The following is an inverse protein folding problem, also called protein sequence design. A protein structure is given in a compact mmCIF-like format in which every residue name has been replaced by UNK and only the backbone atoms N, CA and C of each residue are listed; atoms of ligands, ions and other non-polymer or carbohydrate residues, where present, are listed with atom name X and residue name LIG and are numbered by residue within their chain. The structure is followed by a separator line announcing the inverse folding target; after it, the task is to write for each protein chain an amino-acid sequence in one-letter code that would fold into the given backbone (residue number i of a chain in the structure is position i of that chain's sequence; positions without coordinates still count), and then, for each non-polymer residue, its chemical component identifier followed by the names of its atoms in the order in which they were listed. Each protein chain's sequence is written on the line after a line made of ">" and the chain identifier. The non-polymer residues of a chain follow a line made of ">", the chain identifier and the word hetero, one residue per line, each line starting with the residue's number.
data_IF_578489086267
#
_entry.id   IF_578489086267
#
_cell.length_a   1.000
_cell.length_b   1.000
_cell.length_c   1.000
_cell.angle_alpha   90.00
_cell.angle_beta   90.00
_cell.angle_gamma   90.00
#
_symmetry.space_group_name_H-M   'P 1'
#
loop_
_entity.id
_entity.type
_entity.pdbx_description
1 polymer ?
#
# COMPACT_ATOMS: atom_id res chain seq x y z
N UNK A 1 -26.95 26.18 16.74
CA UNK A 1 -25.75 25.02 16.38
C UNK A 1 -26.18 23.55 15.39
N UNK A 2 -25.74 23.28 14.90
CA UNK A 2 -23.98 23.14 14.68
C UNK A 2 -24.12 23.70 12.87
N UNK A 3 -22.64 24.37 12.73
CA UNK A 3 -22.25 24.72 11.39
C UNK A 3 -21.37 23.95 11.01
N UNK A 4 -21.34 22.75 11.30
CA UNK A 4 -20.39 21.52 11.28
C UNK A 4 -20.91 20.56 10.81
N UNK A 5 -21.73 20.08 9.89
CA UNK A 5 -22.55 19.39 9.35
C UNK A 5 -22.39 18.93 8.17
N UNK A 6 -22.24 20.08 7.14
CA UNK A 6 -22.52 20.25 5.67
C UNK A 6 -21.00 20.82 4.99
N UNK A 7 -19.83 20.37 5.20
CA UNK A 7 -18.66 20.99 4.93
C UNK A 7 -17.87 19.27 4.45
N UNK A 8 -18.62 18.03 4.99
CA UNK A 8 -18.21 17.13 4.55
C UNK A 8 -17.79 16.30 3.18
N UNK A 9 -18.85 16.74 2.38
CA UNK A 9 -19.27 16.37 0.91
C UNK A 9 -18.98 16.95 -0.39
N UNK A 10 -18.19 18.00 -0.52
CA UNK A 10 -17.27 18.84 -1.49
C UNK A 10 -16.17 18.66 -1.55
N UNK A 11 -15.76 16.98 -1.94
CA UNK A 11 -14.41 16.70 -2.59
C UNK A 11 -15.07 15.47 -3.38
N UNK A 12 -15.85 16.09 -5.10
CA UNK A 12 -15.75 14.90 -5.70
C UNK A 12 -14.76 15.26 -6.29
N UNK A 13 -13.46 13.96 -6.05
CA UNK A 13 -12.40 13.65 -6.92
C UNK A 13 -12.90 13.47 -8.29
N UNK A 14 -12.26 14.08 -9.11
CA UNK A 14 -12.25 13.99 -10.45
C UNK A 14 -11.84 12.36 -10.89
N UNK A 15 -13.27 11.72 -11.52
CA UNK A 15 -13.23 10.35 -12.18
C UNK A 15 -11.75 10.11 -12.64
N UNK A 16 -10.84 10.06 -12.60
CA UNK A 16 -9.63 9.03 -12.24
C UNK A 16 -10.49 7.73 -12.83
N UNK A 17 -9.93 6.99 -14.17
CA UNK A 17 -10.05 5.12 -13.62
C UNK A 17 -9.83 5.08 -12.41
N UNK A 18 -10.48 4.31 -11.11
CA UNK A 18 -10.08 4.30 -10.06
C UNK A 18 -8.85 3.44 -10.46
N UNK A 19 -7.72 3.71 -9.46
CA UNK A 19 -6.55 2.63 -9.30
C UNK A 19 -7.28 1.30 -8.36
N UNK A 20 -6.68 0.41 -9.54
CA UNK A 20 -7.22 -1.04 -8.84
C UNK A 20 -6.05 -1.95 -9.02
N UNK A 21 -5.62 -2.68 -8.22
CA UNK A 21 -3.88 -3.77 -7.73
C UNK A 21 -4.04 -4.19 -8.77
N UNK A 22 -4.69 -4.83 -10.25
CA UNK A 22 -4.30 -4.73 -11.53
C UNK A 22 -4.08 -3.96 -12.59
N UNK A 23 -4.09 -2.49 -12.01
CA UNK A 23 -3.82 -1.71 -13.09
C UNK A 23 -2.10 -1.63 -13.62
N UNK A 24 -2.46 -1.89 -14.90
CA UNK A 24 -0.98 -1.81 -15.63
C UNK A 24 -0.76 -0.47 -15.70
N UNK A 25 0.98 -0.39 -16.36
CA UNK A 25 1.89 0.54 -15.72
C UNK A 25 2.06 1.85 -14.83
N UNK A 26 1.81 1.03 -13.81
CA UNK A 26 1.97 1.38 -12.35
C UNK A 26 4.03 1.46 -12.13
N UNK A 27 4.91 2.33 -11.16
CA UNK A 27 5.79 2.68 -10.98
C UNK A 27 6.11 2.40 -9.42
N UNK A 28 7.14 1.98 -9.07
CA UNK A 28 7.48 2.27 -7.60
C UNK A 28 8.22 3.82 -7.31
N UNK A 29 6.74 4.25 -6.35
CA UNK A 29 7.57 5.90 -5.81
C UNK A 29 8.16 6.15 -4.81
N UNK A 30 7.94 4.83 -3.83
CA UNK A 30 8.81 4.84 -2.21
C UNK A 30 8.78 3.32 -2.03
N UNK A 31 9.67 3.20 -1.23
CA UNK A 31 10.53 1.58 -1.00
C UNK A 31 10.80 1.66 0.61
N UNK A 32 10.37 0.80 1.64
CA UNK A 32 11.09 1.04 2.63
C UNK A 32 10.86 -1.02 2.93
N UNK A 33 12.32 -1.23 2.69
CA UNK A 33 12.87 -2.15 3.46
C UNK A 33 13.99 -2.33 4.24
N UNK A 34 14.41 -0.88 4.83
CA UNK A 34 15.54 -0.83 5.89
C UNK A 34 14.52 -0.75 7.01
N UNK A 35 14.55 -1.80 7.85
CA UNK A 35 13.59 -1.84 9.33
C UNK A 35 13.89 -0.77 10.20
N UNK A 36 15.63 0.19 10.31
CA UNK A 36 15.64 1.42 10.85
C UNK A 36 15.06 2.80 10.11
N UNK A 37 14.49 2.69 9.22
CA UNK A 37 14.65 4.11 7.98
C UNK A 37 12.65 4.06 8.24
N UNK A 38 12.70 5.68 9.41
CA UNK A 38 11.28 5.87 9.00
C UNK A 38 10.37 5.99 8.03
N UNK A 39 8.86 5.19 7.75
CA UNK A 39 8.34 5.76 6.72
C UNK A 39 8.37 6.95 6.23
N UNK A 40 7.96 8.00 7.45
CA UNK A 40 8.03 9.07 6.86
C UNK A 40 9.31 9.75 6.44
N UNK A 41 10.68 9.60 6.60
CA UNK A 41 11.53 9.88 5.89
C UNK A 41 11.73 8.92 4.40
N UNK A 42 10.99 7.99 4.35
CA UNK A 42 10.92 6.88 2.97
C UNK A 42 10.30 7.96 2.34
N UNK A 43 9.05 8.83 2.48
CA UNK A 43 7.95 9.38 1.48
C UNK A 43 8.40 10.67 1.15
N UNK A 44 8.95 11.52 1.86
CA UNK A 44 9.79 12.92 2.11
C UNK A 44 10.57 12.45 0.69
N UNK A 45 11.68 11.54 0.85
CA UNK A 45 12.60 11.69 0.00
C UNK A 45 12.14 11.13 -1.71
N UNK A 46 10.97 10.85 -1.58
CA UNK A 46 10.39 10.12 -2.60
C UNK A 46 9.75 10.90 -3.94
N UNK A 47 10.61 11.28 -4.86
CA UNK A 47 10.23 13.03 -5.73
C UNK A 47 9.42 12.35 -6.40
N UNK A 48 8.87 10.84 -7.00
CA UNK A 48 7.87 10.73 -7.79
C UNK A 48 6.77 10.26 -7.03
N UNK A 49 6.64 10.10 -5.41
CA UNK A 49 5.25 10.20 -4.99
C UNK A 49 4.47 11.48 -5.06
N UNK A 50 3.23 11.73 -5.15
CA UNK A 50 1.87 12.23 -5.27
C UNK A 50 1.30 11.86 -4.04
N UNK A 51 1.51 13.02 -2.95
CA UNK A 51 0.38 12.67 -1.63
C UNK A 51 -0.83 12.24 -1.57
N UNK A 52 -1.16 13.14 -2.67
CA UNK A 52 -3.17 13.49 -2.97
C UNK A 52 -3.43 12.17 -3.96
N UNK A 53 -3.02 11.36 -4.53
CA UNK A 53 -3.18 10.49 -5.39
C UNK A 53 -3.41 9.14 -4.48
N UNK A 54 -4.09 8.35 -5.18
CA UNK A 54 -4.41 6.55 -4.66
C UNK A 54 -2.66 6.40 -5.41
N UNK A 55 -2.25 5.05 -4.40
CA UNK A 55 -1.28 4.27 -4.69
C UNK A 55 -1.20 2.76 -4.34
N UNK A 56 -1.10 1.50 -4.84
CA UNK A 56 -1.49 0.52 -4.40
C UNK A 56 -0.34 0.25 -3.53
N UNK A 57 -0.13 0.28 -2.45
CA UNK A 57 0.69 -0.04 -1.06
C UNK A 57 0.55 -1.91 -1.38
N UNK A 58 2.28 -2.31 -1.25
CA UNK A 58 2.55 -3.64 -1.01
C UNK A 58 3.32 -3.69 -0.06
N UNK A 59 2.69 -4.77 0.17
CA UNK A 59 3.73 -5.84 1.13
C UNK A 59 4.32 -6.50 1.09
N UNK A 60 5.60 -6.85 1.39
CA UNK A 60 6.08 -7.92 1.26
C UNK A 60 6.99 -9.15 2.33
N UNK A 61 6.17 -9.87 2.14
CA UNK A 61 5.87 -11.38 3.05
C UNK A 61 6.61 -12.09 3.07
N UNK A 62 7.40 -12.80 4.11
CA UNK A 62 7.33 -14.48 3.53
C UNK A 62 6.85 -15.40 4.78
N UNK A 63 6.14 -15.92 4.34
CA UNK A 63 5.13 -17.13 5.07
C UNK A 63 4.84 -18.44 5.03
N UNK A 64 5.33 -19.47 5.99
CA UNK A 64 5.28 -20.49 5.73
C UNK A 64 3.84 -21.02 5.00
N UNK A 65 4.30 -22.25 4.03
CA UNK A 65 3.38 -22.61 2.64
C UNK A 65 2.13 -22.69 3.31
N UNK A 66 2.16 -23.43 4.51
CA UNK A 66 0.42 -23.95 5.24
C UNK A 66 0.27 -22.91 5.42
N UNK A 67 0.87 -21.31 5.77
CA UNK A 67 0.05 -20.20 6.45
C UNK A 67 -0.79 -19.92 5.60
N UNK A 68 -0.16 -19.69 4.10
CA UNK A 68 -0.82 -19.03 3.31
C UNK A 68 -2.16 -18.78 3.51
N UNK A 69 -3.22 -19.34 2.81
CA UNK A 69 -4.52 -19.28 2.86
C UNK A 69 -4.71 -18.96 4.21
N UNK A 70 -4.49 -19.05 5.47
CA UNK A 70 -4.74 -18.58 6.50
C UNK A 70 -4.34 -17.15 6.65
N UNK A 71 -3.15 -16.46 6.22
CA UNK A 71 -3.14 -15.01 5.89
C UNK A 71 -3.99 -14.46 4.45
N UNK A 72 -4.28 -14.95 3.62
CA UNK A 72 -5.19 -14.54 2.99
C UNK A 72 -6.74 -14.43 3.83
N UNK A 73 -6.92 -15.14 4.53
CA UNK A 73 -8.52 -15.24 4.96
C UNK A 73 -8.66 -14.03 6.30
N UNK A 74 -7.32 -13.59 6.84
CA UNK A 74 -6.96 -12.79 7.70
C UNK A 74 -7.07 -11.36 7.15
N UNK A 75 -6.09 -10.88 6.09
CA UNK A 75 -5.79 -10.21 4.93
C UNK A 75 -7.29 -9.49 4.63
N UNK A 76 -8.34 -10.46 4.10
CA UNK A 76 -9.56 -10.29 2.81
C UNK A 76 -10.29 -9.37 4.34
N UNK A 77 -10.35 -9.55 5.23
CA UNK A 77 -11.23 -8.74 5.95
C UNK A 77 -11.06 -7.23 6.47
N UNK A 78 -9.88 -6.47 6.24
CA UNK A 78 -9.03 -5.51 5.80
C UNK A 78 -8.96 -4.88 4.35
N UNK A 79 -9.19 -5.99 3.61
CA UNK A 79 -9.17 -5.63 2.20
C UNK A 79 -8.12 -5.46 1.71
N UNK A 80 -6.93 -6.74 2.03
CA UNK A 80 -6.27 -7.00 1.36
C UNK A 80 -5.97 -8.29 0.29
N UNK A 81 -5.36 -8.03 -0.72
CA UNK A 81 -5.62 -9.12 -1.19
C UNK A 81 -3.75 -9.71 -1.14
N UNK A 82 -4.08 -11.04 -1.17
CA UNK A 82 -2.65 -11.86 -1.42
C UNK A 82 -2.38 -12.61 -2.11
N UNK A 83 -1.18 -12.29 -2.60
CA UNK A 83 -0.65 -12.63 -4.09
C UNK A 83 0.96 -13.94 -3.63
N UNK A 84 0.78 -15.05 -4.12
CA UNK A 84 1.80 -15.58 -4.25
C UNK A 84 2.96 -15.27 -5.10
N UNK A 85 4.10 -15.22 -4.66
CA UNK A 85 5.68 -14.86 -5.77
C UNK A 85 5.85 -16.03 -6.42
N UNK A 86 6.07 -17.28 -5.77
CA UNK A 86 6.86 -17.87 -5.57
C UNK A 86 7.52 -18.62 -4.37
N UNK A 87 7.85 -19.69 -4.09
CA UNK A 87 9.09 -20.39 -3.18
C UNK A 87 10.01 -19.62 -3.24
N UNK A 88 10.32 -20.09 -1.35
CA UNK A 88 11.80 -19.33 -1.22
C UNK A 88 12.40 -20.31 -0.08
N UNK A 89 12.77 -21.11 -0.42
CA UNK A 89 13.14 -22.43 0.83
C UNK A 89 12.11 -22.66 1.24
N UNK A 90 11.99 -22.70 2.48
CA UNK A 90 10.72 -23.27 3.76
C UNK A 90 9.73 -22.59 3.57
N UNK A 91 9.91 -20.98 2.76
CA UNK A 91 8.49 -20.45 3.01
C UNK A 91 8.35 -19.70 1.47
N UNK A 92 7.13 -19.32 1.47
CA UNK A 92 6.42 -18.74 0.28
C UNK A 92 6.92 -17.18 0.25
N UNK A 93 6.71 -16.25 -0.69
CA UNK A 93 6.62 -15.06 -0.61
C UNK A 93 5.51 -14.41 -1.17
N UNK A 94 5.08 -13.60 -0.61
CA UNK A 94 3.84 -13.03 -0.56
C UNK A 94 3.76 -11.53 -0.97
N UNK A 95 2.61 -11.37 -1.65
CA UNK A 95 2.22 -9.81 -1.62
C UNK A 95 1.28 -9.40 -0.95
N UNK A 96 0.81 -8.57 -0.04
CA UNK A 96 -0.34 -8.43 0.52
C UNK A 96 -0.44 -6.64 0.05
N UNK A 97 -1.79 -6.85 -1.15
CA UNK A 97 -1.70 -5.67 -1.88
C UNK A 97 -2.86 -4.44 -1.21
N UNK A 98 -2.86 -3.72 -1.61
CA UNK A 98 -4.14 -3.02 -1.18
C UNK A 98 -4.42 -1.28 -1.83
N UNK A 99 -5.27 -0.90 -2.77
CA UNK A 99 -5.25 0.79 -3.06
C UNK A 99 -5.60 1.45 -2.09
N UNK A 100 -4.92 2.68 -1.83
CA UNK A 100 -5.27 3.76 -0.75
C UNK A 100 -4.65 5.14 -0.67
N UNK A 101 -4.84 6.34 -0.35
CA UNK A 101 -3.86 7.57 -0.39
C UNK A 101 -3.30 6.96 0.67
N UNK A 102 -1.56 7.22 0.79
CA UNK A 102 -0.57 6.82 1.35
C UNK A 102 -0.34 8.42 2.34
N UNK A 103 0.17 8.11 3.82
CA UNK A 103 0.83 9.10 4.32
C UNK A 103 1.70 8.42 5.16
N UNK A 104 2.92 9.12 6.31
CA UNK A 104 3.40 8.68 6.77
C UNK A 104 2.85 7.77 8.35
N UNK A 105 1.88 8.15 8.63
CA UNK A 105 1.16 7.49 9.59
C UNK A 105 0.89 6.26 9.37
N UNK A 106 -0.27 6.23 8.32
CA UNK A 106 -1.02 5.14 8.23
C UNK A 106 0.61 3.88 7.56
N UNK A 107 1.27 4.24 6.72
CA UNK A 107 2.56 3.47 6.62
C UNK A 107 2.99 2.89 7.53
N UNK A 108 3.50 3.23 8.61
CA UNK A 108 3.66 2.94 9.85
C UNK A 108 3.21 2.19 10.63
N UNK A 109 1.24 2.35 10.60
CA UNK A 109 0.72 1.63 11.00
C UNK A 109 0.75 0.01 10.82
N UNK A 110 0.71 -0.24 8.74
CA UNK A 110 0.02 -1.08 7.89
C UNK A 110 1.59 -2.10 8.36
N UNK A 111 2.52 -1.62 8.60
CA UNK A 111 4.06 -2.03 8.31
C UNK A 111 4.20 -2.98 9.75
N UNK A 112 3.73 -2.57 11.15
CA UNK A 112 3.69 -3.23 11.99
C UNK A 112 2.93 -3.76 12.52
N UNK A 113 0.98 -3.93 11.51
CA UNK A 113 0.16 -4.81 11.47
C UNK A 113 0.65 -5.99 10.27
N UNK A 114 1.12 -5.80 9.80
CA UNK A 114 1.78 -6.86 8.62
C UNK A 114 3.14 -7.27 9.31
N UNK A 115 3.91 -6.69 10.23
CA UNK A 115 4.89 -7.22 10.57
C UNK A 115 4.50 -8.42 12.10
N UNK A 116 3.36 -8.07 12.80
CA UNK A 116 2.51 -8.77 13.13
C UNK A 116 2.11 -9.80 13.37
N UNK A 117 1.11 -9.78 11.82
CA UNK A 117 0.83 -10.65 11.08
C UNK A 117 1.86 -12.04 10.83
N UNK A 118 2.87 -11.43 10.19
CA UNK A 118 3.57 -12.24 9.95
C UNK A 118 4.04 -13.26 10.43
N UNK A 119 4.77 -12.50 12.06
CA UNK A 119 5.66 -12.78 12.71
C UNK A 119 4.23 -14.11 13.84
N UNK A 120 3.11 -13.66 13.97
CA UNK A 120 2.47 -14.78 14.11
C UNK A 120 2.11 -16.12 14.00
N UNK A 121 2.28 -16.30 11.99
CA UNK A 121 2.49 -16.99 11.32
C UNK A 121 3.11 -17.56 11.02
N UNK A 122 4.59 -17.57 12.03
CA UNK A 122 5.99 -18.08 11.98
C UNK A 122 7.01 -17.66 10.52
N UNK A 123 6.46 -16.37 9.76
CA UNK A 123 6.72 -15.73 8.74
C UNK A 123 7.45 -14.33 9.47
N UNK A 124 7.78 -13.44 8.01
CA UNK A 124 8.57 -11.84 8.12
C UNK A 124 8.04 -10.97 7.18
N UNK A 125 8.05 -10.10 7.68
CA UNK A 125 7.90 -8.75 6.71
C UNK A 125 8.97 -8.44 6.46
N UNK A 126 9.65 -8.64 5.17
CA UNK A 126 10.85 -7.72 4.38
C UNK A 126 10.96 -6.24 4.47
N UNK A 127 9.24 -5.83 4.23
CA UNK A 127 9.33 -3.86 3.55
C UNK A 127 8.02 -3.73 3.15
N UNK A 128 7.93 -2.65 2.41
CA UNK A 128 6.92 -2.52 1.57
C UNK A 128 7.17 -1.24 0.19
N UNK A 129 6.25 -1.59 -0.63
CA UNK A 129 6.98 -0.62 -2.03
C UNK A 129 5.11 0.26 -2.37
N UNK A 130 5.22 1.49 -2.72
CA UNK A 130 4.27 1.93 -3.18
C UNK A 130 4.05 2.39 -4.38
N UNK A 131 2.96 1.92 -5.35
CA UNK A 131 2.86 2.14 -6.79
C UNK A 131 2.08 3.16 -7.20
N UNK A 132 2.59 4.20 -7.76
CA UNK A 132 1.94 4.45 -8.96
C UNK A 132 1.56 4.98 -10.26
N UNK A 133 0.23 5.45 -10.79
CA UNK A 133 0.39 5.10 -12.61
C UNK A 133 1.59 5.95 -12.93
N UNK A 134 2.26 5.84 -13.85
CA UNK A 134 3.12 6.59 -14.85
C UNK A 134 2.46 7.59 -15.24
N UNK A 135 3.05 8.94 -14.32
CA UNK A 135 2.57 10.36 -15.42
C UNK A 135 1.32 10.54 -14.32
N UNK A 136 0.76 10.06 -13.25
CA UNK A 136 0.18 10.68 -11.45
C UNK A 136 0.84 12.14 -11.67
N UNK A 137 1.80 12.79 -11.71
CA UNK A 137 2.19 14.19 -11.87
C UNK A 137 1.58 14.95 -13.17
N UNK A 138 0.81 14.51 -14.32
CA UNK A 138 0.62 15.22 -15.41
C UNK A 138 -0.67 15.84 -15.29
N UNK A 139 -2.03 15.79 -14.22
CA UNK A 139 -3.10 16.05 -14.33
C UNK A 139 -3.15 17.13 -13.83
N UNK A 140 -2.52 18.65 -13.64
CA UNK A 140 -2.75 19.89 -13.59
C UNK A 140 -3.31 20.83 -14.64
N UNK A 141 -4.59 20.37 -14.69
CA UNK A 141 -5.48 21.31 -15.98
C UNK A 141 -4.98 22.27 -16.66
N UNK A 142 -4.83 22.12 -17.86
CA UNK A 142 -4.56 22.88 -18.85
C UNK A 142 -6.02 23.19 -19.52
N UNK A 143 -7.24 23.63 -19.10
CA UNK A 143 -8.13 24.25 -20.30
C UNK A 143 -7.92 25.81 -19.85
N UNK A 144 -8.06 26.33 -20.79
CA UNK A 144 -7.87 27.74 -22.01
C UNK A 144 -9.09 28.90 -20.89
#
# INVERSE_FOLDING_TARGET
>A
MGLLDRLRDLVKKPNLPGLTVDTPGVEIVAEAFDPAEADSSVLARSPAWVAEAPAILRHHLKLPPEKVAEATSILAQDGWELREQGPDGGFTLTHAVRVQTLDALHCAQERSRMAGLAQRLGGDSLGWDALQPSGASRDVGHDG
#
